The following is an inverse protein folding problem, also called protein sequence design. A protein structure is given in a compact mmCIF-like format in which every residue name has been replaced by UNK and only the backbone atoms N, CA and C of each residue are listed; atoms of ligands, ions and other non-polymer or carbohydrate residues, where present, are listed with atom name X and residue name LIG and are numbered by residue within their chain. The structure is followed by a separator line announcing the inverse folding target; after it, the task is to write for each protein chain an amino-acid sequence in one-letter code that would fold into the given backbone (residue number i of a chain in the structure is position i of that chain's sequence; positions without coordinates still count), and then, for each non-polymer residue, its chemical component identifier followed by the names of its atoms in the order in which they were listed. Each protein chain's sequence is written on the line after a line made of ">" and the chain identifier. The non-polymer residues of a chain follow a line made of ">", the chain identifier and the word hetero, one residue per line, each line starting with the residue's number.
data_IF_734929077600
#
_entry.id   IF_734929077600
#
_cell.length_a   1.000
_cell.length_b   1.000
_cell.length_c   1.000
_cell.angle_alpha   90.00
_cell.angle_beta   90.00
_cell.angle_gamma   90.00
#
_symmetry.space_group_name_H-M   'P 1'
#
loop_
_entity.id
_entity.type
_entity.pdbx_description
1 polymer ?
#
# COMPACT_ATOMS: atom_id res chain seq x y z
N UNK A 1 21.31 13.08 -1.00
CA UNK A 1 21.02 13.71 -1.91
C UNK A 1 19.60 14.88 -1.34
N UNK A 2 18.92 14.30 -1.23
CA UNK A 2 17.35 15.37 -1.01
C UNK A 2 17.82 16.23 0.80
N UNK A 3 18.90 15.90 1.27
CA UNK A 3 19.20 16.53 2.72
C UNK A 3 20.18 17.37 2.57
N UNK A 4 21.02 17.80 1.79
CA UNK A 4 21.85 19.05 1.35
C UNK A 4 20.88 20.11 1.22
N UNK A 5 19.56 20.34 1.18
CA UNK A 5 19.12 21.57 1.31
C UNK A 5 19.04 21.60 2.80
N UNK A 6 18.74 21.11 3.19
CA UNK A 6 18.47 21.07 4.97
C UNK A 6 19.67 21.22 5.76
N UNK A 7 20.85 21.44 5.05
CA UNK A 7 22.26 21.68 5.59
C UNK A 7 22.93 20.62 6.94
N UNK A 8 22.13 19.33 6.87
CA UNK A 8 22.41 18.44 7.73
C UNK A 8 23.63 17.45 7.20
N UNK A 9 24.17 16.88 7.88
CA UNK A 9 25.52 15.88 7.94
C UNK A 9 24.63 14.73 7.52
N UNK A 10 24.70 13.96 6.30
CA UNK A 10 24.33 12.72 6.34
C UNK A 10 24.85 11.53 7.29
N UNK A 11 24.66 11.50 8.15
CA UNK A 11 25.11 10.52 9.13
C UNK A 11 24.46 9.31 9.36
N UNK A 12 24.90 7.81 9.40
CA UNK A 12 24.05 7.23 9.82
C UNK A 12 23.04 7.23 10.88
N UNK A 13 22.86 7.66 12.07
CA UNK A 13 22.02 8.17 12.96
C UNK A 13 20.96 8.64 12.26
N UNK A 14 21.18 9.61 11.24
CA UNK A 14 20.57 10.33 10.40
C UNK A 14 19.48 9.61 9.04
N UNK A 15 20.19 8.84 8.89
CA UNK A 15 19.49 7.75 8.44
C UNK A 15 19.06 7.07 8.09
N UNK A 16 19.02 6.69 9.89
CA UNK A 16 18.12 5.54 10.48
C UNK A 16 16.75 6.25 11.09
N UNK A 17 17.32 7.65 11.60
CA UNK A 17 16.02 8.55 11.75
C UNK A 17 15.13 8.81 10.94
N UNK A 18 15.49 9.48 9.83
CA UNK A 18 14.42 9.48 8.20
C UNK A 18 14.31 8.25 7.46
N UNK A 19 14.75 7.09 7.94
CA UNK A 19 14.25 5.94 7.41
C UNK A 19 12.87 5.57 7.11
N UNK A 20 12.38 5.90 6.33
CA UNK A 20 11.08 4.80 5.86
C UNK A 20 11.36 3.32 5.57
N UNK A 21 10.36 2.84 5.93
CA UNK A 21 10.37 1.26 5.16
C UNK A 21 9.22 1.07 5.03
N UNK A 22 9.37 1.45 3.33
CA UNK A 22 8.16 0.67 2.67
C UNK A 22 8.12 -0.56 2.23
N UNK A 23 6.43 -1.32 2.39
CA UNK A 23 6.83 -2.84 2.92
C UNK A 23 5.51 -3.17 1.93
N UNK A 24 5.31 -4.89 1.47
CA UNK A 24 4.20 -4.62 0.71
C UNK A 24 3.97 -6.31 1.47
N UNK A 25 3.03 -6.64 1.32
CA UNK A 25 2.61 -8.18 1.51
C UNK A 25 2.49 -9.07 0.52
N UNK A 26 2.72 -10.42 1.49
CA UNK A 26 2.78 -11.22 0.68
C UNK A 26 2.05 -11.95 -0.88
N UNK A 27 2.08 -12.20 -1.88
CA UNK A 27 1.60 -12.25 -2.86
C UNK A 27 0.70 -14.11 -2.60
N UNK A 28 -0.26 -14.46 -3.03
CA UNK A 28 -1.02 -15.60 -2.83
C UNK A 28 -0.58 -16.52 -3.68
N UNK A 29 0.23 -17.63 -3.58
CA UNK A 29 -0.06 -19.21 -4.23
C UNK A 29 -0.97 -20.06 -4.33
N UNK A 30 -1.77 -19.67 -5.23
CA UNK A 30 -2.82 -21.07 -5.21
C UNK A 30 -2.71 -22.21 -5.57
N UNK A 31 -2.35 -23.14 -4.97
CA UNK A 31 -2.17 -24.42 -5.18
C UNK A 31 -1.29 -24.94 -6.21
N UNK A 32 -0.12 -24.32 -7.07
CA UNK A 32 0.64 -24.88 -7.76
C UNK A 32 1.59 -26.31 -7.51
N UNK A 33 1.50 -26.32 -6.14
CA UNK A 33 2.58 -27.61 -5.21
C UNK A 33 1.56 -28.53 -5.06
N UNK A 34 0.48 -28.88 -5.19
CA UNK A 34 -0.27 -29.95 -5.23
C UNK A 34 -0.39 -30.69 -5.97
N UNK A 35 0.86 -31.69 -6.26
CA UNK A 35 1.04 -32.43 -7.44
C UNK A 35 0.20 -32.06 -8.64
N UNK A 36 0.33 -31.90 -9.95
CA UNK A 36 -0.18 -32.67 -11.11
C UNK A 36 -1.40 -33.08 -11.64
N UNK A 37 -2.51 -33.31 -10.79
CA UNK A 37 -4.19 -32.96 -10.76
C UNK A 37 -4.53 -31.48 -10.75
N UNK A 38 -5.61 -32.03 -11.55
CA UNK A 38 -6.84 -30.60 -11.03
C UNK A 38 -7.15 -30.31 -9.11
N UNK A 39 -6.62 -29.05 -9.02
CA UNK A 39 -6.93 -28.60 -7.40
C UNK A 39 -8.37 -29.28 -7.41
N UNK A 40 -8.66 -30.17 -6.07
CA UNK A 40 -10.21 -30.44 -5.44
C UNK A 40 -10.58 -29.21 -5.69
N UNK A 41 -12.20 -29.24 -6.03
CA UNK A 41 -12.50 -27.66 -5.51
C UNK A 41 -12.94 -27.13 -4.00
N UNK A 42 -12.56 -26.27 -4.34
CA UNK A 42 -12.82 -25.07 -3.03
C UNK A 42 -13.92 -25.60 -2.03
N UNK A 43 -13.67 -26.36 -1.25
CA UNK A 43 -15.12 -26.28 -0.19
C UNK A 43 -15.44 -25.15 0.37
N UNK A 44 -16.17 -24.38 0.16
CA UNK A 44 -17.38 -23.30 0.81
C UNK A 44 -17.21 -22.21 -0.51
N UNK A 45 -16.56 -21.89 -1.24
CA UNK A 45 -16.69 -21.25 -2.87
C UNK A 45 -17.50 -21.85 -3.52
N UNK A 46 -18.43 -22.30 -3.53
CA UNK A 46 -19.27 -23.54 -4.87
C UNK A 46 -19.00 -23.23 -6.30
N UNK A 47 -18.32 -23.35 -7.19
CA UNK A 47 -17.80 -23.02 -8.42
C UNK A 47 -16.74 -22.08 -8.70
N UNK A 48 -15.97 -22.02 -7.50
CA UNK A 48 -14.48 -20.75 -7.97
C UNK A 48 -13.48 -21.95 -7.29
N UNK A 49 -13.11 -22.90 -8.70
CA UNK A 49 -11.63 -23.79 -7.83
C UNK A 49 -10.43 -22.54 -7.89
N UNK A 50 -9.58 -22.98 -7.50
CA UNK A 50 -8.23 -22.08 -7.40
C UNK A 50 -8.01 -20.96 -5.96
N UNK A 51 -9.10 -20.67 -5.43
CA UNK A 51 -9.20 -19.84 -4.31
C UNK A 51 -8.93 -20.77 -3.19
N UNK A 52 -8.07 -20.52 -1.93
CA UNK A 52 -7.82 -20.59 -0.98
C UNK A 52 -8.82 -21.14 0.20
N UNK A 53 -8.79 -22.37 0.70
CA UNK A 53 -9.83 -22.95 1.54
C UNK A 53 -9.68 -22.49 3.10
N UNK A 54 -8.46 -22.34 3.33
CA UNK A 54 -8.01 -22.25 4.70
C UNK A 54 -6.86 -21.57 4.49
N UNK A 55 -6.58 -20.23 5.74
CA UNK A 55 -5.67 -19.29 5.94
C UNK A 55 -4.14 -19.63 5.73
N UNK A 56 -3.91 -20.74 6.24
CA UNK A 56 -2.40 -21.32 5.74
C UNK A 56 -2.17 -22.06 4.52
N UNK A 57 -2.97 -21.72 3.96
CA UNK A 57 -2.56 -21.91 2.14
C UNK A 57 -2.23 -20.46 1.53
N UNK A 58 -2.50 -19.58 2.37
CA UNK A 58 -2.00 -17.84 2.08
C UNK A 58 -0.60 -18.03 2.33
N UNK A 59 0.34 -17.54 1.47
CA UNK A 59 1.78 -17.19 2.20
C UNK A 59 1.95 -15.82 2.03
N UNK A 60 2.42 -15.32 2.66
CA UNK A 60 2.85 -13.89 2.96
C UNK A 60 4.68 -13.64 2.73
N UNK A 61 5.08 -12.56 2.34
CA UNK A 61 6.29 -12.38 2.63
C UNK A 61 6.71 -10.74 2.71
N UNK A 62 7.32 -10.15 3.92
CA UNK A 62 7.56 -9.09 3.23
C UNK A 62 8.81 -8.47 2.06
N UNK A 63 8.42 -7.76 1.70
CA UNK A 63 9.24 -7.12 0.81
C UNK A 63 11.20 -7.18 1.14
N UNK A 64 11.99 -7.84 0.63
CA UNK A 64 13.34 -7.81 0.82
C UNK A 64 14.11 -6.98 0.00
N UNK A 65 14.79 -6.05 0.74
CA UNK A 65 15.80 -5.09 -0.98
C UNK A 65 17.38 -5.60 -0.28
N UNK A 66 18.09 -6.01 -1.81
CA UNK A 66 19.48 -6.11 -2.05
C UNK A 66 20.25 -5.25 -2.95
N UNK A 67 19.92 -3.92 -2.71
CA UNK A 67 19.87 -3.56 -3.97
C UNK A 67 21.71 -2.67 -3.96
N UNK A 68 22.33 -3.16 -4.95
CA UNK A 68 23.55 -2.63 -4.96
C UNK A 68 23.84 -1.71 -6.05
N UNK A 69 22.97 -1.30 -6.71
CA UNK A 69 23.16 -0.13 -7.60
C UNK A 69 21.23 0.23 -8.07
N UNK A 70 21.19 1.01 -9.18
CA UNK A 70 19.76 2.22 -9.18
C UNK A 70 19.93 2.76 -10.95
N UNK A 71 18.97 2.46 -11.24
CA UNK A 71 18.92 2.90 -12.94
C UNK A 71 18.21 3.91 -12.88
N UNK A 72 18.67 5.45 -13.54
CA UNK A 72 18.07 6.44 -13.37
C UNK A 72 16.99 6.94 -14.39
N UNK A 73 16.19 7.41 -14.76
CA UNK A 73 15.55 7.53 -16.32
C UNK A 73 14.73 8.87 -15.83
N UNK A 74 14.90 9.70 -16.85
CA UNK A 74 14.40 10.76 -17.38
C UNK A 74 13.25 10.98 -18.45
N UNK A 75 12.06 10.95 -17.88
CA UNK A 75 11.03 11.39 -18.99
C UNK A 75 10.48 12.55 -18.93
N UNK A 76 10.43 13.20 -20.21
CA UNK A 76 9.75 14.86 -19.85
C UNK A 76 10.41 15.90 -18.22
N UNK A 77 9.15 15.39 -17.65
CA UNK A 77 8.45 15.89 -16.51
C UNK A 77 8.94 15.11 -15.23
N UNK A 78 8.86 13.70 -15.45
CA UNK A 78 9.31 12.47 -14.90
C UNK A 78 10.69 12.14 -14.53
N UNK A 79 11.04 12.06 -13.25
CA UNK A 79 12.02 11.75 -13.11
C UNK A 79 11.67 9.96 -12.30
N UNK A 80 12.25 8.95 -12.60
CA UNK A 80 12.22 7.13 -11.88
C UNK A 80 13.34 7.23 -11.84
N UNK A 81 13.39 6.51 -10.72
CA UNK A 81 14.72 5.95 -9.81
C UNK A 81 14.48 4.45 -9.55
N UNK A 82 15.03 3.09 -10.51
CA UNK A 82 14.94 1.74 -9.99
C UNK A 82 15.71 1.01 -9.52
N UNK A 83 16.07 0.78 -8.22
CA UNK A 83 16.67 -0.51 -7.57
C UNK A 83 16.21 -1.68 -7.94
N UNK A 84 16.83 -2.61 -8.71
CA UNK A 84 16.96 -4.01 -9.06
C UNK A 84 17.23 -4.47 -7.33
N UNK A 85 17.07 -5.70 -7.28
CA UNK A 85 17.19 -6.41 -6.37
C UNK A 85 16.35 -6.75 -5.00
N UNK A 86 14.84 -6.31 -5.37
CA UNK A 86 14.10 -6.50 -4.56
C UNK A 86 13.64 -8.24 -5.00
N UNK A 87 13.21 -8.86 -3.65
CA UNK A 87 12.51 -9.91 -3.48
C UNK A 87 11.24 -9.84 -2.28
N UNK A 88 9.87 -10.42 -2.89
CA UNK A 88 8.09 -10.67 -2.24
C UNK A 88 7.87 -11.50 -2.32
N UNK A 89 8.10 -12.54 -1.46
CA UNK A 89 7.83 -13.82 -1.43
C UNK A 89 8.00 -14.81 -2.90
N UNK A 90 7.65 -15.19 -3.51
CA UNK A 90 7.56 -15.69 -4.89
C UNK A 90 7.84 -15.01 -5.89
N UNK A 91 7.71 -13.27 -5.92
CA UNK A 91 8.37 -12.36 -6.95
C UNK A 91 9.66 -12.32 -6.64
N UNK A 92 10.10 -11.45 -7.90
CA UNK A 92 11.89 -11.19 -7.91
C UNK A 92 11.31 -10.11 -8.73
N UNK A 93 12.20 -8.59 -8.60
CA UNK A 93 12.10 -7.27 -9.61
C UNK A 93 12.78 -5.98 -8.57
N UNK A 94 12.13 -4.74 -9.24
CA UNK A 94 13.12 -3.78 -8.69
C UNK A 94 12.06 -2.87 -7.89
N UNK A 95 12.39 -2.41 -7.15
CA UNK A 95 11.79 -1.31 -6.84
C UNK A 95 11.31 0.35 -7.18
N UNK A 96 10.86 0.94 -7.85
CA UNK A 96 10.45 2.16 -8.64
C UNK A 96 9.85 2.90 -8.01
N UNK A 97 10.78 3.87 -7.85
CA UNK A 97 10.25 4.94 -7.28
C UNK A 97 10.29 6.47 -8.55
N UNK A 98 9.36 7.41 -8.61
CA UNK A 98 8.56 8.01 -9.90
C UNK A 98 8.07 9.42 -9.17
N UNK A 99 9.11 10.16 -8.78
CA UNK A 99 8.62 11.79 -8.76
C UNK A 99 8.10 12.80 -10.34
N UNK A 100 7.90 13.80 -9.90
CA UNK A 100 7.73 14.53 -11.08
C UNK A 100 7.89 16.35 -10.36
N UNK A 101 8.30 16.96 -11.69
CA UNK A 101 8.92 18.47 -11.69
C UNK A 101 7.57 18.97 -11.41
N UNK A 102 7.81 19.68 -10.14
CA UNK A 102 6.90 21.15 -9.58
C UNK A 102 6.03 19.93 -9.16
N UNK A 103 6.01 19.20 -8.45
CA UNK A 103 5.26 18.48 -6.77
C UNK A 103 6.12 17.81 -6.36
N UNK A 104 5.36 17.58 -5.05
CA UNK A 104 5.64 16.42 -3.76
C UNK A 104 5.20 14.85 -4.09
N UNK A 105 4.42 14.87 -5.22
CA UNK A 105 3.98 13.64 -5.83
C UNK A 105 4.91 12.22 -5.94
N UNK A 106 5.01 11.32 -5.27
CA UNK A 106 5.87 10.28 -5.12
C UNK A 106 4.81 9.15 -5.82
N UNK A 107 5.47 8.61 -6.23
CA UNK A 107 4.40 6.91 -7.08
C UNK A 107 5.89 5.95 -6.52
N UNK A 108 5.14 5.43 -6.00
CA UNK A 108 6.35 3.63 -4.72
C UNK A 108 5.57 2.38 -5.44
N UNK A 109 6.65 1.80 -5.93
CA UNK A 109 5.85 0.63 -7.29
C UNK A 109 7.18 -0.62 -6.53
N UNK A 110 6.40 -1.59 -6.21
CA UNK A 110 6.98 -2.86 -6.92
C UNK A 110 6.84 -3.34 -8.03
N UNK A 111 7.63 -3.81 -9.28
CA UNK A 111 7.45 -4.02 -10.66
C UNK A 111 8.29 -5.78 -10.22
N UNK A 112 7.65 -6.67 -10.10
CA UNK A 112 8.54 -7.97 -10.23
C UNK A 112 7.42 -8.82 -11.08
N UNK A 113 7.98 -10.11 -11.21
CA UNK A 113 7.54 -11.41 -11.91
C UNK A 113 7.67 -12.32 -11.27
N UNK A 114 6.91 -13.65 -11.05
CA UNK A 114 7.43 -14.89 -11.25
C UNK A 114 7.22 -15.81 -11.74
N UNK A 115 7.98 -16.94 -11.81
CA UNK A 115 7.90 -17.63 -12.77
C UNK A 115 6.92 -19.13 -12.42
N UNK A 116 6.43 -19.03 -11.13
CA UNK A 116 5.76 -19.94 -10.49
C UNK A 116 3.96 -19.94 -10.96
N UNK A 117 3.79 -21.06 -11.53
CA UNK A 117 2.45 -21.27 -12.07
C UNK A 117 1.32 -21.15 -11.44
N UNK A 118 0.18 -20.24 -11.66
CA UNK A 118 -0.89 -20.44 -11.00
C UNK A 118 -0.77 -20.03 -9.56
N UNK A 119 -0.23 -18.36 -9.44
CA UNK A 119 0.02 -17.32 -8.79
C UNK A 119 -1.04 -16.31 -8.77
N UNK A 120 -2.08 -16.27 -8.13
CA UNK A 120 -2.82 -15.19 -7.77
C UNK A 120 -2.31 -14.48 -6.60
N UNK A 121 -2.54 -13.39 -6.53
CA UNK A 121 -2.08 -12.03 -5.38
C UNK A 121 -2.85 -10.49 -5.12
N UNK A 122 -2.42 -10.19 -4.06
CA UNK A 122 -3.09 -8.92 -3.47
C UNK A 122 -1.68 -8.26 -2.71
N UNK A 123 -1.95 -7.30 -2.94
CA UNK A 123 -0.50 -6.03 -1.82
C UNK A 123 -1.11 -5.21 -1.13
N UNK A 124 0.41 -5.08 -0.18
CA UNK A 124 -0.42 -4.06 0.98
C UNK A 124 1.28 -3.30 0.78
N UNK A 125 1.13 -2.04 0.77
CA UNK A 125 2.40 -1.33 0.52
C UNK A 125 1.46 0.26 1.77
N UNK A 126 2.80 0.39 2.51
CA UNK A 126 2.81 1.44 3.16
C UNK A 126 4.22 2.28 3.67
N UNK A 127 4.15 3.19 4.48
CA UNK A 127 4.94 3.48 5.42
C UNK A 127 4.97 3.65 6.55
N UNK A 128 6.03 2.80 7.27
CA UNK A 128 6.60 2.38 8.89
C UNK A 128 7.38 3.40 9.19
N UNK A 129 6.95 3.06 10.87
CA UNK A 129 8.66 4.05 11.66
C UNK A 129 8.04 5.41 11.15
N UNK A 130 7.06 6.21 11.10
CA UNK A 130 6.64 7.56 11.16
C UNK A 130 6.74 7.90 12.35
N UNK A 131 7.46 8.93 12.88
CA UNK A 131 7.33 9.44 13.92
C UNK A 131 6.31 9.87 15.08
N UNK A 132 5.84 9.31 15.92
CA UNK A 132 4.78 10.36 17.07
C UNK A 132 5.20 10.78 17.74
N UNK A 133 4.74 12.54 17.53
CA UNK A 133 4.70 13.84 17.92
C UNK A 133 3.74 14.25 18.89
N UNK A 134 3.82 14.89 19.91
CA UNK A 134 2.91 15.50 20.82
C UNK A 134 1.56 15.45 20.30
N UNK A 135 0.86 16.20 18.52
CA UNK A 135 -0.09 16.32 17.95
C UNK A 135 0.20 15.17 16.78
N UNK A 136 0.54 13.82 16.72
CA UNK A 136 0.20 13.01 15.60
C UNK A 136 -1.06 12.77 15.53
N UNK A 137 -1.91 12.65 14.48
CA UNK A 137 -2.95 12.18 14.48
C UNK A 137 -2.99 11.55 12.55
N UNK A 138 -4.07 10.58 12.54
CA UNK A 138 -4.55 9.91 11.19
C UNK A 138 -5.54 10.87 10.96
N UNK A 139 -5.64 11.00 9.58
CA UNK A 139 -7.03 11.60 8.94
C UNK A 139 -7.75 11.15 8.21
N UNK A 140 -9.27 10.88 7.91
CA UNK A 140 -9.64 10.34 6.35
C UNK A 140 -10.96 11.30 6.32
N UNK A 141 -11.99 11.00 5.40
CA UNK A 141 -13.08 11.57 5.39
C UNK A 141 -13.58 10.02 5.02
N UNK A 142 -15.23 9.93 5.49
CA UNK A 142 -15.56 8.53 5.67
C UNK A 142 -16.81 8.71 4.85
N UNK A 143 -17.29 7.68 4.40
CA UNK A 143 -18.43 7.83 3.43
C UNK A 143 -19.30 8.18 3.02
N UNK A 144 -20.24 9.48 4.10
CA UNK A 144 -20.42 10.69 4.68
C UNK A 144 -19.67 11.80 3.84
N UNK A 145 -18.19 11.79 3.36
CA UNK A 145 -17.34 12.65 3.53
C UNK A 145 -16.97 13.55 4.47
N UNK A 146 -17.78 13.07 5.70
CA UNK A 146 -17.22 13.91 6.44
C UNK A 146 -15.51 13.78 7.01
N UNK A 147 -14.96 14.92 7.70
CA UNK A 147 -13.46 14.57 8.23
C UNK A 147 -13.99 13.66 9.80
N UNK A 148 -13.32 12.73 9.25
CA UNK A 148 -12.38 12.19 10.57
C UNK A 148 -11.14 11.70 11.00
N UNK A 149 -10.85 11.72 12.55
CA UNK A 149 -9.24 11.37 12.95
C UNK A 149 -9.53 10.80 14.03
N UNK A 150 -7.87 10.19 14.34
CA UNK A 150 -7.80 8.95 15.23
C UNK A 150 -6.31 9.90 15.66
N UNK A 151 -6.10 10.48 17.31
CA UNK A 151 -5.44 10.48 17.72
C UNK A 151 -3.97 9.42 18.11
N UNK A 152 -3.12 9.57 17.62
CA UNK A 152 -2.16 8.60 18.10
C UNK A 152 -1.72 8.78 19.62
N UNK A 153 -1.95 9.26 20.49
CA UNK A 153 -1.63 9.05 22.17
C UNK A 153 -2.01 7.96 22.87
N UNK A 154 -3.12 7.00 22.05
CA UNK A 154 -3.53 5.94 22.58
C UNK A 154 -2.76 4.55 22.90
N UNK A 155 -3.21 3.65 23.15
CA UNK A 155 -2.29 2.75 23.54
C UNK A 155 -1.79 1.95 21.79
N UNK A 156 -0.72 1.39 21.58
CA UNK A 156 -0.28 0.62 20.37
C UNK A 156 -1.75 -0.36 19.62
N UNK A 157 -1.44 -1.03 18.80
CA UNK A 157 -2.57 -1.67 18.06
C UNK A 157 -1.85 -2.87 17.46
N UNK A 158 -2.14 -4.10 17.47
CA UNK A 158 -0.77 -5.33 17.06
C UNK A 158 -1.81 -5.36 15.53
N UNK A 159 -2.76 -5.18 15.30
CA UNK A 159 -3.55 -5.04 13.94
C UNK A 159 -3.82 -3.58 13.19
N UNK A 160 -3.46 -3.53 12.21
CA UNK A 160 -4.03 -2.58 11.11
C UNK A 160 -5.27 -1.80 11.13
N UNK A 161 -6.01 -0.78 11.33
CA UNK A 161 -7.07 -0.66 11.66
C UNK A 161 -7.40 0.18 9.87
N UNK A 162 -8.15 -0.50 9.43
CA UNK A 162 -9.23 -0.41 8.17
C UNK A 162 -9.84 0.92 8.39
N UNK A 163 -9.57 1.42 7.66
CA UNK A 163 -10.71 2.62 6.74
C UNK A 163 -11.41 2.95 6.15
N UNK A 164 -12.42 3.41 6.59
CA UNK A 164 -13.78 3.33 5.39
C UNK A 164 -13.84 5.21 4.55
N UNK A 165 -12.54 5.00 4.10
CA UNK A 165 -12.28 6.61 3.01
C UNK A 165 -12.72 6.75 1.68
N UNK A 166 -13.85 7.56 1.69
CA UNK A 166 -14.49 7.83 0.73
C UNK A 166 -13.93 8.48 -0.66
N UNK A 167 -12.74 9.15 -0.35
CA UNK A 167 -11.37 9.24 -1.21
C UNK A 167 -10.92 8.37 -1.54
N UNK A 168 -10.26 7.14 -1.22
CA UNK A 168 -9.09 6.19 -1.06
C UNK A 168 -8.28 6.78 -0.24
N UNK A 169 -8.01 7.34 0.87
CA UNK A 169 -6.93 8.89 1.07
C UNK A 169 -7.07 8.59 2.57
N UNK A 170 -5.65 8.13 2.86
CA UNK A 170 -5.98 8.65 4.29
C UNK A 170 -4.50 9.23 4.64
N UNK A 171 -4.27 10.10 5.63
CA UNK A 171 -3.39 11.42 5.53
C UNK A 171 -3.08 11.20 7.05
N UNK A 172 -1.49 11.06 7.57
CA UNK A 172 -0.82 11.05 8.56
C UNK A 172 -0.32 12.61 8.99
N UNK A 173 -0.44 13.42 9.93
CA UNK A 173 0.00 14.48 10.18
C UNK A 173 1.12 14.14 11.68
N UNK A 174 2.18 14.53 11.65
CA UNK A 174 3.21 14.48 12.45
C UNK A 174 4.39 15.55 12.65
N UNK A 175 4.66 15.81 13.61
CA UNK A 175 6.04 16.90 13.88
C UNK A 175 5.54 18.23 12.30
N UNK A 176 4.32 19.12 12.14
CA UNK A 176 4.30 20.12 11.42
C UNK A 176 4.56 19.51 10.42
N UNK A 177 4.64 18.54 9.20
CA UNK A 177 4.15 17.62 8.35
C UNK A 177 3.04 16.91 8.48
N UNK A 178 2.56 16.69 7.13
CA UNK A 178 1.89 15.75 6.76
C UNK A 178 1.58 14.76 5.56
N UNK A 179 1.92 13.41 5.41
CA UNK A 179 1.57 13.24 3.92
C UNK A 179 0.57 12.03 3.91
N UNK A 180 -0.02 12.16 2.90
CA UNK A 180 -1.13 11.54 2.18
C UNK A 180 -0.42 10.38 1.32
N UNK A 181 -1.13 9.36 1.80
CA UNK A 181 -1.11 7.95 0.83
C UNK A 181 -2.34 7.08 0.41
N UNK A 182 -2.49 7.31 -0.78
CA UNK A 182 -3.37 6.79 -1.41
C UNK A 182 -3.05 5.50 -2.91
N UNK A 183 -4.27 4.45 -2.85
CA UNK A 183 -4.20 3.88 -4.46
C UNK A 183 -3.84 4.94 -5.42
N UNK A 184 -3.66 3.76 -6.65
CA UNK A 184 -3.60 4.63 -8.30
C UNK A 184 -4.94 4.86 -8.42
N UNK A 185 -4.88 6.21 -8.75
CA UNK A 185 -6.30 6.98 -8.91
C UNK A 185 -6.63 6.95 -10.37
N UNK A 186 -8.20 6.14 -10.16
CA UNK A 186 -8.83 5.54 -11.19
C UNK A 186 -8.92 4.82 -12.23
N UNK A 187 -8.03 3.61 -11.32
CA UNK A 187 -7.66 2.13 -11.17
C UNK A 187 -8.86 1.36 -10.56
N UNK A 188 -9.35 0.07 -11.01
CA UNK A 188 -9.57 -0.46 -10.17
C UNK A 188 -8.34 -1.11 -9.54
N UNK A 189 -8.71 -0.84 -7.84
CA UNK A 189 -7.91 -1.25 -7.27
C UNK A 189 -8.45 -2.91 -6.39
N UNK A 190 -9.65 -3.01 -6.69
CA UNK A 190 -10.26 -4.14 -6.22
C UNK A 190 -11.76 -4.28 -7.26
N UNK A 191 -12.06 -5.43 -7.94
CA UNK A 191 -12.69 -6.08 -9.07
C UNK A 191 -14.07 -6.32 -8.30
N UNK A 192 -14.24 -5.67 -6.91
CA UNK A 192 -15.69 -6.18 -6.58
C UNK A 192 -16.68 -4.87 -6.12
N UNK A 193 -17.46 -4.70 -6.09
CA UNK A 193 -18.43 -3.86 -5.25
C UNK A 193 -18.36 -3.14 -3.94
N UNK A 194 -18.51 -2.03 -4.06
CA UNK A 194 -19.20 -0.95 -3.75
C UNK A 194 -19.05 -0.69 -2.22
N UNK A 195 -19.09 -1.28 -1.19
CA UNK A 195 -18.59 -0.99 0.37
C UNK A 195 -17.33 -1.33 0.48
N UNK A 196 -16.68 -2.73 -0.26
CA UNK A 196 -15.44 -3.13 -0.12
C UNK A 196 -14.67 -2.32 -0.67
N UNK A 197 -15.09 -1.41 -1.99
CA UNK A 197 -14.19 -0.87 -2.40
C UNK A 197 -13.92 0.69 -1.80
N UNK A 198 -14.06 0.67 -0.81
CA UNK A 198 -13.58 2.10 0.48
C UNK A 198 -12.76 1.69 1.49
N UNK A 199 -12.29 0.06 1.89
CA UNK A 199 -11.83 -0.08 2.83
C UNK A 199 -10.06 -0.25 2.51
N UNK A 200 -9.71 0.73 1.47
CA UNK A 200 -8.33 0.21 1.16
C UNK A 200 -7.02 0.95 1.98
N UNK A 201 -7.34 2.08 2.64
CA UNK A 201 -6.65 2.32 4.02
C UNK A 201 -6.34 1.85 4.85
N UNK A 202 -5.11 2.51 5.50
CA UNK A 202 -5.02 1.56 6.83
C UNK A 202 -4.31 2.42 8.12
N UNK A 203 -4.52 2.60 8.94
CA UNK A 203 -2.99 2.79 10.00
C UNK A 203 -3.00 2.09 11.11
N UNK A 204 -1.96 1.90 11.78
CA UNK A 204 -1.55 1.15 13.04
C UNK A 204 -0.05 1.73 13.64
N UNK A 205 -0.96 1.93 15.31
CA UNK A 205 0.09 2.24 16.57
C UNK A 205 0.91 1.40 16.31
N UNK A 206 2.38 1.27 15.78
CA UNK A 206 3.15 0.55 16.26
C UNK A 206 3.89 0.30 17.32
N UNK A 207 4.02 1.23 18.10
CA UNK A 207 4.54 1.22 19.66
C UNK A 207 4.09 2.91 19.95
N UNK A 208 4.61 2.81 20.72
CA UNK A 208 4.92 4.56 21.79
C UNK A 208 5.34 5.62 21.33
N UNK A 209 6.51 5.49 20.01
CA UNK A 209 7.06 6.05 19.89
C UNK A 209 6.80 6.03 18.32
N UNK A 210 6.28 5.12 17.37
CA UNK A 210 5.92 4.86 16.01
C UNK A 210 4.64 4.87 15.23
N UNK A 211 4.35 4.65 14.64
CA UNK A 211 3.51 4.38 13.66
C UNK A 211 3.14 3.86 12.01
N UNK A 212 2.13 3.51 11.37
CA UNK A 212 2.22 3.12 10.11
C UNK A 212 0.81 3.27 9.46
N UNK A 213 0.80 4.11 8.16
CA UNK A 213 -0.06 4.43 7.17
C UNK A 213 0.42 3.44 5.82
N UNK A 214 -0.57 2.84 5.56
CA UNK A 214 -0.87 2.13 4.12
C UNK A 214 -1.96 2.21 3.52
N UNK A 215 -1.92 1.46 1.81
CA UNK A 215 -2.59 1.13 1.21
C UNK A 215 -2.97 -0.44 0.86
N UNK A 216 -4.18 -1.47 1.29
CA UNK A 216 -4.09 -2.45 0.85
C UNK A 216 -5.39 -2.72 0.22
N UNK A 217 -4.71 -4.20 -0.62
CA UNK A 217 -5.53 -4.47 -1.80
C UNK A 217 -6.74 -5.72 -1.03
N UNK A 218 -8.00 -5.16 -0.01
CA UNK A 218 -8.76 -5.40 0.26
C UNK A 218 -9.00 -5.31 1.93
N UNK A 219 -10.33 -6.06 2.62
CA UNK A 219 -10.41 -4.72 3.76
C UNK A 219 -9.63 -5.60 5.02
N UNK A 220 -9.91 -6.98 5.31
CA UNK A 220 -9.46 -7.50 6.00
C UNK A 220 -8.73 -8.98 5.77
N UNK A 221 -7.84 -9.41 6.66
CA UNK A 221 -7.23 -11.00 6.16
C UNK A 221 -7.48 -11.85 7.16
N UNK A 222 -7.71 -11.37 8.01
CA UNK A 222 -7.28 -12.58 9.37
C UNK A 222 -8.58 -12.99 9.78
N UNK A 223 -9.90 -12.17 8.86
CA UNK A 223 -11.41 -12.55 9.55
C UNK A 223 -12.10 -12.64 8.49
N UNK A 224 -12.29 -12.55 7.01
CA UNK A 224 -12.64 -12.77 6.18
C UNK A 224 -13.11 -14.48 6.61
N UNK A 225 -14.18 -14.48 6.95
CA UNK A 225 -14.99 -15.83 6.42
C UNK A 225 -15.36 -16.17 5.08
N UNK A 226 -15.21 -14.96 4.21
CA UNK A 226 -15.87 -15.11 2.67
C UNK A 226 -14.25 -15.12 1.87
N UNK A 227 -13.71 -16.10 1.69
CA UNK A 227 -12.87 -16.67 0.57
C UNK A 227 -12.62 -15.73 -0.98
N UNK A 228 -14.43 -15.03 -0.85
CA UNK A 228 -14.28 -14.68 -2.24
C UNK A 228 -13.10 -13.44 -2.18
N UNK A 229 -12.58 -12.85 -0.83
CA UNK A 229 -11.66 -11.70 -1.42
C UNK A 229 -10.35 -11.86 -0.94
N UNK A 230 -9.81 -13.00 -1.60
CA UNK A 230 -8.77 -12.88 -1.01
C UNK A 230 -7.99 -13.49 -1.89
N UNK A 231 -7.87 -13.21 -3.38
CA UNK A 231 -7.14 -12.96 -4.70
C UNK A 231 -7.64 -12.21 -5.86
N UNK A 232 -7.03 -11.21 -6.12
CA UNK A 232 -7.87 -10.16 -6.98
C UNK A 232 -7.40 -10.19 -8.29
N UNK A 233 -5.56 -10.11 -8.05
CA UNK A 233 -4.49 -10.04 -9.38
C UNK A 233 -4.05 -11.55 -9.53
N UNK A 234 -3.79 -11.90 -10.95
CA UNK A 234 -3.57 -12.91 -11.64
C UNK A 234 -2.33 -12.53 -11.78
N UNK A 235 -1.15 -13.28 -11.75
CA UNK A 235 0.20 -13.45 -12.25
C UNK A 235 0.87 -14.68 -13.10
N UNK A 236 0.27 -14.47 -14.78
CA UNK A 236 1.36 -15.61 -14.95
C UNK A 236 2.88 -15.43 -15.14
N UNK A 237 3.02 -16.92 -14.95
CA UNK A 237 4.60 -17.12 -14.99
C UNK A 237 5.00 -15.86 -16.31
N UNK A 238 5.95 -15.42 -15.61
CA UNK A 238 7.33 -14.63 -16.74
C UNK A 238 6.12 -12.91 -16.68
N UNK A 239 5.60 -12.92 -16.32
CA UNK A 239 4.50 -11.42 -16.28
C UNK A 239 4.84 -10.39 -15.70
N UNK A 240 5.66 -9.43 -15.84
CA UNK A 240 5.76 -8.29 -15.15
C UNK A 240 4.02 -7.41 -13.99
N UNK A 241 4.29 -7.45 -12.84
CA UNK A 241 3.23 -6.95 -12.29
C UNK A 241 3.80 -5.64 -11.36
N UNK A 242 2.85 -4.99 -11.11
CA UNK A 242 3.03 -3.16 -11.05
C UNK A 242 1.97 -3.18 -9.51
N UNK A 243 2.82 -2.79 -8.87
CA UNK A 243 2.15 -3.11 -7.25
C UNK A 243 2.41 -2.21 -6.89
N UNK A 244 1.61 -0.54 -7.47
CA UNK A 244 1.92 1.04 -6.34
C UNK A 244 0.99 1.71 -5.79
N UNK A 245 1.89 2.28 -5.12
CA UNK A 245 0.99 3.04 -4.78
C UNK A 245 1.41 4.61 -4.40
N UNK A 246 0.34 5.67 -3.98
CA UNK A 246 1.27 7.35 -3.97
C UNK A 246 1.60 7.85 -2.87
N UNK A 247 2.71 8.77 -2.58
CA UNK A 247 2.45 9.30 -1.21
C UNK A 247 2.53 11.23 -1.63
N UNK A 248 1.98 11.89 -1.32
CA UNK A 248 2.13 13.52 -1.19
C UNK A 248 2.29 13.82 0.29
N UNK A 249 3.72 14.12 0.80
CA UNK A 249 4.71 14.70 1.56
C UNK A 249 4.43 16.40 1.46
N UNK A 250 3.55 16.80 2.58
CA UNK A 250 3.69 18.62 2.65
C UNK A 250 4.14 18.85 4.13
N UNK A 251 5.29 20.13 4.03
CA UNK A 251 4.54 21.11 5.10
C UNK A 251 3.78 21.35 5.54
N UNK A 252 3.25 21.68 6.76
CA UNK A 252 1.75 22.19 7.36
C UNK A 252 0.90 21.07 7.74
N UNK A 253 -0.30 21.11 7.66
CA UNK A 253 -1.13 20.58 8.36
C UNK A 253 -1.73 18.96 7.52
N UNK A 254 -3.11 18.21 7.53
CA UNK A 254 -3.85 17.35 6.78
C UNK A 254 -4.32 18.27 5.73
N UNK A 255 -4.88 19.44 6.18
CA UNK A 255 -6.00 20.33 4.78
C UNK A 255 -4.97 20.45 3.86
N UNK A 256 -4.19 20.73 3.94
CA UNK A 256 -2.65 20.81 2.41
C UNK A 256 -2.54 19.50 1.69
N UNK A 257 -2.19 18.00 2.64
CA UNK A 257 -2.44 17.17 2.09
C UNK A 257 -3.26 16.76 0.94
N UNK A 258 -4.27 16.68 2.02
CA UNK A 258 -5.79 16.41 1.02
C UNK A 258 -6.46 17.64 0.02
N UNK A 259 -5.91 18.84 0.11
CA UNK A 259 -5.88 19.52 -1.14
C UNK A 259 -5.02 19.00 -2.17
N UNK A 260 -4.43 18.63 -2.20
CA UNK A 260 -3.05 18.23 -2.84
C UNK A 260 -3.44 16.48 -3.59
N UNK A 261 -3.63 16.21 -3.06
CA UNK A 261 -4.07 14.69 -3.02
C UNK A 261 -5.23 14.38 -3.98
N UNK A 262 -6.35 15.21 -3.53
CA UNK A 262 -7.47 15.64 -3.91
C UNK A 262 -7.37 15.91 -5.13
N UNK A 263 -6.61 17.25 -5.94
CA UNK A 263 -6.28 17.81 -6.78
C UNK A 263 -5.51 16.92 -8.39
N UNK A 264 -4.83 15.81 -7.34
CA UNK A 264 -4.38 14.83 -8.39
C UNK A 264 -5.23 13.59 -8.84
N UNK A 265 -5.68 13.29 -7.54
CA UNK A 265 -7.34 12.43 -7.84
C UNK A 265 -8.48 13.01 -8.94
N UNK A 266 -8.21 14.08 -9.15
CA UNK A 266 -9.54 15.04 -9.92
C UNK A 266 -10.93 14.57 -8.43
N UNK A 267 -10.47 14.50 -6.92
CA UNK A 267 -11.94 14.77 -6.24
C UNK A 267 -12.20 13.35 -6.29
N UNK A 268 -11.49 12.11 -6.57
CA UNK A 268 -12.02 10.82 -6.91
C UNK A 268 -12.60 10.08 -5.16
N UNK A 269 -13.95 10.40 -5.39
CA UNK A 269 -14.81 10.08 -4.10
C UNK A 269 -15.70 8.49 -4.72
N UNK A 270 -15.86 7.73 -3.84
CA UNK A 270 -16.82 6.68 -3.83
C UNK A 270 -18.22 7.30 -3.98
N UNK A 271 -18.98 7.07 -4.40
CA UNK A 271 -20.44 7.30 -5.15
C UNK A 271 -21.13 6.02 -4.86
N UNK A 272 -22.12 5.83 -4.31
CA UNK A 272 -23.30 5.09 -4.25
C UNK A 272 -23.91 4.69 -5.29
N UNK A 273 -24.35 3.89 -5.73
CA UNK A 273 -25.09 3.96 -6.96
C UNK A 273 -26.61 4.49 -6.65
N UNK A 274 -27.44 5.28 -7.44
CA UNK A 274 -28.61 5.90 -7.26
C UNK A 274 -29.47 4.00 -6.75
N UNK A 275 -30.38 3.96 -5.75
CA UNK A 275 -31.12 2.74 -5.21
C UNK A 275 -30.30 1.86 -4.73
N UNK A 276 -29.29 2.12 -4.21
CA UNK A 276 -28.23 1.05 -3.12
C UNK A 276 -27.72 1.77 -1.85
#
# INVERSE_FOLDING_TARGET
>A
APLRGLDVELTQEVVDRYKWDVFWDAPLDLRAEVGGGNPPPAEGVAGQPGLPRSPDEIRRGAAGYRASACTVRSEGRRLSVSFSGLTLGSFSGALVLSVHEGTNLIRVEAVASTERPSVAYKYDVGLTGLDIGPDSSVYWRDVATQLQSYSLKGPANTDAVTLRAANRLVVAETNGAAIAAFPPPHTFFWAREVEINVGYNWYRKDDDASFSIGVRQGEQEAVERYLANWSLYSAPPGTEQHMAAYFYPTLGDHSGAFEAALAFTNGDVYRPLPGH
#
